data_IF_505738621824
#
_entry.id   IF_505738621824
#
_cell.length_a   1.000
_cell.length_b   1.000
_cell.length_c   1.000
_cell.angle_alpha   90.00
_cell.angle_beta   90.00
_cell.angle_gamma   90.00
#
_symmetry.space_group_name_H-M   'P 1'
#
loop_
_entity.id
_entity.type
_entity.pdbx_description
1 polymer ?
#
# COMPACT_ATOMS: atom_id res chain seq x y z
N UNK A 1 33.96 24.69 -14.11
CA UNK A 1 33.46 23.35 -13.61
C UNK A 1 32.45 23.41 -12.78
N UNK A 2 31.37 22.67 -13.59
CA UNK A 2 30.20 22.80 -12.87
C UNK A 2 30.08 21.38 -12.08
N UNK A 3 30.55 21.05 -10.92
CA UNK A 3 30.38 19.68 -10.72
C UNK A 3 28.44 19.40 -10.66
N UNK A 4 28.31 18.50 -11.41
CA UNK A 4 27.16 17.99 -10.73
C UNK A 4 26.69 17.41 -9.84
N UNK A 5 25.69 17.77 -8.89
CA UNK A 5 25.09 17.13 -7.72
C UNK A 5 24.47 15.78 -7.69
N UNK A 6 25.46 15.39 -6.88
CA UNK A 6 25.63 14.04 -6.73
C UNK A 6 24.63 13.44 -6.08
N UNK A 7 23.71 14.09 -5.60
CA UNK A 7 22.33 13.83 -5.32
C UNK A 7 21.74 12.90 -7.05
N UNK A 8 21.72 13.22 -7.88
CA UNK A 8 20.82 12.97 -9.19
C UNK A 8 21.17 10.89 -9.52
N UNK A 9 22.67 10.67 -8.95
CA UNK A 9 22.77 9.52 -9.18
C UNK A 9 22.50 8.17 -7.67
N UNK A 10 21.82 8.72 -7.01
CA UNK A 10 21.16 7.72 -6.06
C UNK A 10 19.84 7.31 -5.80
N UNK A 11 19.16 7.70 -7.04
CA UNK A 11 17.48 7.66 -7.39
C UNK A 11 17.58 6.99 -8.15
N UNK A 12 18.36 6.27 -9.20
CA UNK A 12 17.96 5.59 -10.07
C UNK A 12 17.99 3.88 -10.15
N UNK A 13 18.86 3.60 -8.85
CA UNK A 13 19.00 2.22 -9.06
C UNK A 13 18.53 1.70 -7.61
N UNK A 14 17.51 1.73 -7.31
CA UNK A 14 16.55 0.87 -6.56
C UNK A 14 16.47 -0.40 -7.24
N UNK A 15 16.95 -1.74 -6.63
CA UNK A 15 16.56 -2.44 -7.18
C UNK A 15 14.98 -3.46 -7.36
N UNK A 16 14.50 -2.99 -6.77
CA UNK A 16 12.80 -3.68 -6.66
C UNK A 16 11.94 -2.70 -7.16
N UNK A 17 12.09 -1.61 -7.88
CA UNK A 17 10.95 -0.70 -8.03
C UNK A 17 10.17 -1.39 -9.61
N UNK A 18 8.87 -1.92 -9.46
CA UNK A 18 8.41 -2.40 -10.80
C UNK A 18 9.01 -1.23 -12.02
N UNK A 19 9.01 -1.62 -12.96
CA UNK A 19 9.89 -0.66 -14.41
C UNK A 19 8.93 -0.22 -15.35
N UNK A 20 7.19 -1.09 -14.97
CA UNK A 20 6.17 -0.76 -15.88
C UNK A 20 5.15 -0.02 -15.38
N UNK A 21 5.56 1.72 -15.24
CA UNK A 21 4.17 2.61 -15.52
C UNK A 21 3.77 3.19 -14.04
N UNK A 22 4.15 4.15 -13.38
CA UNK A 22 4.43 5.49 -12.49
C UNK A 22 3.62 4.57 -11.32
N UNK A 23 3.90 3.53 -10.37
CA UNK A 23 3.33 2.89 -9.64
C UNK A 23 1.47 2.25 -9.52
N UNK A 24 0.44 2.62 -10.86
CA UNK A 24 -0.63 2.63 -10.63
C UNK A 24 -1.15 1.18 -11.49
N UNK A 25 -1.64 0.62 -10.30
CA UNK A 25 -2.60 -0.81 -10.52
C UNK A 25 -4.04 -0.96 -10.86
N UNK A 26 -4.30 -1.65 -11.91
CA UNK A 26 -5.63 -1.50 -11.92
C UNK A 26 -7.04 -2.45 -11.33
N UNK A 27 -7.51 -1.64 -10.52
CA UNK A 27 -8.21 -2.41 -9.65
C UNK A 27 -9.42 -2.73 -10.16
N UNK A 28 -9.98 -2.70 -11.39
CA UNK A 28 -11.05 -3.25 -12.31
C UNK A 28 -11.77 -1.76 -12.40
N UNK A 29 -13.46 -2.55 -13.04
CA UNK A 29 -14.16 -1.47 -12.84
C UNK A 29 -14.91 -1.00 -11.51
N UNK A 30 -14.69 0.38 -11.15
CA UNK A 30 -15.10 1.25 -9.96
C UNK A 30 -16.29 0.93 -9.52
N UNK A 31 -17.67 0.28 -10.21
CA UNK A 31 -18.82 -0.32 -9.93
C UNK A 31 -18.76 -1.58 -9.34
N UNK A 32 -17.76 -2.35 -9.56
CA UNK A 32 -17.90 -3.24 -9.02
C UNK A 32 -16.84 -3.18 -7.86
N UNK A 33 -17.10 -2.67 -7.29
CA UNK A 33 -16.42 -2.39 -6.04
C UNK A 33 -17.72 -2.47 -4.94
N UNK A 34 -17.49 -3.13 -4.08
CA UNK A 34 -18.98 -2.69 -2.99
C UNK A 34 -19.02 -1.86 -2.14
N UNK A 35 -20.32 -1.35 -1.99
CA UNK A 35 -20.42 -0.13 -1.50
C UNK A 35 -20.59 -0.36 0.40
N UNK A 36 -20.39 0.43 1.03
CA UNK A 36 -20.31 0.13 2.39
C UNK A 36 -19.35 -1.04 3.38
N UNK A 37 -18.54 -1.80 2.58
CA UNK A 37 -18.23 -2.58 2.86
C UNK A 37 -16.39 -2.80 2.58
N UNK A 38 -15.81 -3.71 3.65
CA UNK A 38 -14.12 -3.66 3.38
C UNK A 38 -14.13 -4.98 2.19
N UNK A 39 -13.77 -4.53 0.70
CA UNK A 39 -13.19 -5.55 0.30
C UNK A 39 -12.09 -5.64 0.34
N UNK A 40 -11.45 -7.05 0.59
CA UNK A 40 -10.37 -7.52 0.61
C UNK A 40 -10.01 -7.61 -0.86
N UNK A 41 -8.30 -7.19 -1.29
CA UNK A 41 -8.53 -7.51 -2.88
C UNK A 41 -7.05 -7.89 -3.01
N UNK A 42 -6.53 -9.29 -3.84
CA UNK A 42 -5.29 -9.05 -4.22
C UNK A 42 -4.58 -7.91 -4.93
N UNK A 43 -3.05 -7.68 -4.81
CA UNK A 43 -2.64 -7.37 -6.09
C UNK A 43 -1.56 -8.22 -6.47
N UNK A 44 -1.23 -7.98 -8.04
CA UNK A 44 0.30 -8.75 -7.88
C UNK A 44 0.87 -8.16 -9.12
N UNK A 45 2.26 -7.62 -8.93
CA UNK A 45 3.29 -7.51 -9.69
C UNK A 45 4.85 -7.94 -9.75
N UNK A 46 5.46 -7.76 -10.60
CA UNK A 46 7.23 -8.03 -10.75
C UNK A 46 7.64 -7.57 -9.99
N UNK A 47 8.79 -7.85 -9.13
CA UNK A 47 9.98 -7.18 -8.97
C UNK A 47 11.30 -7.77 -9.61
N UNK A 48 11.52 -6.62 -10.79
CA UNK A 48 13.49 -7.24 -11.24
C UNK A 48 14.51 -6.76 -9.95
N UNK A 49 15.00 -7.68 -9.74
CA UNK A 49 15.83 -7.41 -8.82
C UNK A 49 17.80 -7.88 -10.11
N UNK A 50 18.77 -7.55 -9.57
CA UNK A 50 19.72 -7.89 -10.21
C UNK A 50 19.98 -9.09 -11.03
N UNK A 51 18.96 -10.00 -10.50
CA UNK A 51 19.46 -11.83 -11.16
C UNK A 51 17.99 -12.52 -11.29
N UNK A 52 16.97 -11.91 -11.13
CA UNK A 52 15.96 -12.66 -10.89
C UNK A 52 14.70 -11.59 -11.12
N UNK A 53 13.48 -11.96 -11.97
CA UNK A 53 11.79 -11.12 -11.89
C UNK A 53 11.26 -11.78 -11.08
N UNK A 54 10.31 -11.08 -9.51
CA UNK A 54 9.87 -11.98 -8.78
C UNK A 54 8.52 -11.45 -8.87
N UNK A 55 7.27 -12.26 -9.21
CA UNK A 55 5.79 -12.26 -8.95
C UNK A 55 5.83 -11.81 -7.04
N UNK A 56 5.16 -10.46 -6.96
CA UNK A 56 5.21 -10.28 -5.58
C UNK A 56 3.83 -10.11 -5.27
N UNK A 57 2.70 -10.93 -4.46
CA UNK A 57 1.02 -10.61 -4.62
C UNK A 57 0.99 -9.94 -2.93
N UNK A 58 0.59 -8.83 -3.11
CA UNK A 58 -0.02 -8.12 -1.61
C UNK A 58 -1.19 -7.90 -1.61
N UNK A 59 -1.77 -7.69 -0.12
CA UNK A 59 -3.24 -7.29 -0.41
C UNK A 59 -3.78 -5.63 0.10
N UNK A 60 -4.72 -5.55 -0.22
CA UNK A 60 -5.16 -4.42 -0.09
C UNK A 60 -7.10 -4.47 0.63
N UNK A 61 -6.83 -3.24 1.43
CA UNK A 61 -8.67 -3.58 1.72
C UNK A 61 -9.16 -2.27 1.24
N UNK A 62 -9.93 -2.68 0.36
CA UNK A 62 -10.68 -1.24 -0.40
C UNK A 62 -12.01 -1.26 0.38
N UNK A 63 -12.38 0.33 0.69
CA UNK A 63 -13.76 0.59 1.21
C UNK A 63 -14.25 1.94 0.09
N UNK A 64 -15.91 1.78 -0.27
CA UNK A 64 -16.54 2.43 -0.75
C UNK A 64 -17.45 3.33 -0.31
N UNK A 65 -17.95 5.01 -0.37
CA UNK A 65 -18.95 5.29 -0.08
C UNK A 65 -19.48 6.04 -1.18
N UNK A 66 -20.14 5.73 -2.22
CA UNK A 66 -20.39 6.36 -3.15
C UNK A 66 -19.49 6.42 -3.99
N UNK A 67 -18.54 8.13 -4.11
CA UNK A 67 -17.54 8.65 -5.09
C UNK A 67 -16.17 8.28 -4.52
N UNK A 68 -16.35 8.03 -3.19
CA UNK A 68 -15.18 8.20 -2.09
C UNK A 68 -14.83 6.64 -1.94
N UNK A 69 -13.35 6.63 -2.17
CA UNK A 69 -12.79 5.08 -2.71
C UNK A 69 -11.39 5.78 -1.23
N UNK A 70 -11.47 4.52 -0.13
CA UNK A 70 -10.18 4.05 0.73
C UNK A 70 -9.54 3.23 0.00
N UNK A 71 -8.68 2.89 0.34
CA UNK A 71 -7.64 1.70 0.17
C UNK A 71 -6.52 1.89 0.72
N UNK A 72 -6.20 0.93 1.73
CA UNK A 72 -5.21 0.66 3.00
C UNK A 72 -4.39 -0.53 2.54
N UNK A 73 -3.13 -0.51 3.07
CA UNK A 73 -2.42 -1.72 3.02
C UNK A 73 -3.11 -2.67 3.46
N UNK A 74 -2.95 -3.88 3.64
CA UNK A 74 -2.56 -4.96 4.40
C UNK A 74 -1.75 -5.20 5.23
N UNK A 75 -0.58 -4.42 5.15
CA UNK A 75 0.74 -4.34 5.62
C UNK A 75 0.90 -3.72 7.31
N UNK A 76 1.04 -4.47 8.40
CA UNK A 76 0.71 -3.55 9.59
C UNK A 76 2.28 -2.89 9.86
N UNK A 77 2.21 -1.18 9.96
CA UNK A 77 3.50 -0.81 9.86
C UNK A 77 4.08 -0.96 11.09
N UNK A 78 3.82 -1.57 12.62
CA UNK A 78 5.05 -2.26 13.02
C UNK A 78 6.07 -2.83 12.66
N UNK A 79 5.68 -4.10 11.69
CA UNK A 79 6.87 -5.26 11.30
C UNK A 79 6.28 -5.54 10.21
N UNK A 80 5.50 -5.00 9.67
CA UNK A 80 5.27 -5.81 8.36
C UNK A 80 4.20 -6.90 7.90
N UNK A 81 3.72 -7.17 9.04
CA UNK A 81 2.66 -8.44 9.48
C UNK A 81 1.49 -8.53 8.58
N UNK A 82 0.66 -9.54 7.92
CA UNK A 82 -0.33 -9.11 6.98
C UNK A 82 -1.58 -9.13 8.40
N UNK A 83 -2.14 -7.56 7.98
CA UNK A 83 -3.43 -7.59 8.72
C UNK A 83 -4.35 -8.41 8.42
N UNK A 84 -5.58 -8.65 9.72
CA UNK A 84 -6.83 -9.07 9.43
C UNK A 84 -8.11 -8.26 9.80
N UNK A 85 -9.38 -8.16 9.36
CA UNK A 85 -10.28 -7.36 9.98
C UNK A 85 -10.79 -8.30 11.28
N UNK A 86 -11.57 -7.49 12.24
CA UNK A 86 -11.97 -7.83 13.31
C UNK A 86 -12.44 -6.53 14.27
N UNK A 87 -12.63 -6.96 15.17
CA UNK A 87 -13.61 -6.16 16.03
C UNK A 87 -14.67 -4.78 15.86
N UNK A 88 -14.74 -4.59 14.40
CA UNK A 88 -14.84 -3.70 13.68
C UNK A 88 -14.05 -2.37 13.22
N UNK A 89 -13.02 -3.01 13.28
CA UNK A 89 -11.41 -2.45 12.30
C UNK A 89 -10.63 -3.73 11.81
N UNK A 90 -9.50 -2.83 12.15
CA UNK A 90 -8.20 -4.48 11.81
C UNK A 90 -7.37 -4.33 12.55
N UNK A 91 -6.71 -5.70 12.87
CA UNK A 91 -6.25 -6.54 13.76
C UNK A 91 -5.04 -6.73 13.21
N UNK A 92 -3.41 -6.38 13.80
CA UNK A 92 -2.50 -7.34 13.52
C UNK A 92 -2.00 -8.48 14.52
N UNK A 93 -2.21 -9.79 13.70
CA UNK A 93 -1.95 -10.94 14.56
C UNK A 93 -0.29 -11.14 15.26
N UNK A 94 0.56 -10.12 14.53
CA UNK A 94 1.91 -10.77 15.25
C UNK A 94 2.03 -9.86 16.65
N UNK A 95 2.00 -8.91 16.55
CA UNK A 95 2.00 -8.05 17.91
C UNK A 95 0.65 -7.31 18.68
N UNK A 96 -0.51 -7.25 18.25
CA UNK A 96 -1.88 -6.99 18.82
C UNK A 96 -1.73 -5.32 18.28
N UNK A 97 -1.06 -5.17 17.26
CA UNK A 97 -1.71 -3.54 16.49
C UNK A 97 -3.18 -3.92 16.52
N UNK A 98 -4.24 -2.99 16.94
CA UNK A 98 -5.68 -2.81 16.61
C UNK A 98 -6.00 -2.10 16.18
N UNK A 99 -6.54 -1.63 15.33
CA UNK A 99 -6.99 -0.34 14.51
C UNK A 99 -7.95 -0.49 14.34
N UNK A 100 -8.86 1.47 14.17
CA UNK A 100 -10.49 1.74 13.91
C UNK A 100 -10.43 0.64 12.24
N UNK A 101 -11.90 0.76 12.14
CA UNK A 101 -12.32 0.91 10.59
C UNK A 101 -11.56 1.83 9.74
N UNK A 102 -11.41 2.89 10.36
CA UNK A 102 -10.57 3.83 9.20
C UNK A 102 -9.10 3.46 9.19
N UNK A 103 -8.32 2.66 9.88
CA UNK A 103 -7.00 1.96 9.97
C UNK A 103 -6.29 3.08 10.95
N UNK A 104 -6.94 3.80 11.71
CA UNK A 104 -6.25 4.38 12.51
C UNK A 104 -5.37 3.94 14.15
N UNK A 105 -4.57 3.75 14.31
CA UNK A 105 -4.13 3.11 15.51
C UNK A 105 -5.06 2.92 16.56
N UNK A 106 -5.51 2.07 17.45
CA UNK A 106 -6.33 2.50 18.48
C UNK A 106 -5.09 2.05 19.76
N UNK A 107 -4.41 0.61 19.29
CA UNK A 107 -3.66 0.17 20.39
C UNK A 107 -2.43 -0.59 19.90
N UNK A 108 -1.71 -0.72 20.80
CA UNK A 108 -0.33 -1.70 20.35
C UNK A 108 1.13 -0.69 19.90
N UNK A 109 1.98 -1.60 19.23
CA UNK A 109 2.80 -0.90 19.01
C UNK A 109 3.30 -0.35 17.15
N UNK A 110 2.17 0.11 17.07
CA UNK A 110 1.92 0.69 15.51
C UNK A 110 2.43 2.14 15.32
N UNK A 111 3.94 2.35 14.86
CA UNK A 111 4.08 3.83 15.18
C UNK A 111 3.04 4.73 14.44
N UNK A 112 2.09 4.37 13.72
CA UNK A 112 1.21 5.26 12.81
C UNK A 112 -0.07 3.95 11.90
N UNK A 113 -0.53 5.02 11.85
CA UNK A 113 -2.11 4.65 10.90
C UNK A 113 -1.67 3.21 9.61
N UNK A 114 -2.45 2.49 9.13
CA UNK A 114 -2.55 1.72 8.28
C UNK A 114 -1.96 2.74 6.85
N UNK A 115 -1.36 1.92 5.84
CA UNK A 115 -1.13 2.79 5.04
C UNK A 115 -2.12 3.14 3.70
N UNK A 116 -2.71 4.40 3.76
CA UNK A 116 -3.42 4.52 2.90
C UNK A 116 -2.94 4.83 1.13
N UNK A 117 -3.37 4.58 0.31
CA UNK A 117 -2.91 4.73 -1.06
C UNK A 117 -3.42 5.77 -1.94
N UNK A 118 -3.03 6.37 -2.63
CA UNK A 118 -3.55 7.38 -3.73
C UNK A 118 -4.82 6.62 -4.62
N UNK A 119 -5.76 6.97 -5.18
CA UNK A 119 -6.42 6.16 -6.20
C UNK A 119 -6.59 7.14 -7.16
N UNK A 120 -7.51 7.00 -8.34
CA UNK A 120 -7.96 7.53 -9.65
C UNK A 120 -9.10 6.89 -10.52
N UNK A 121 -9.97 7.31 -11.23
CA UNK A 121 -11.05 6.57 -12.15
C UNK A 121 -10.73 7.05 -13.14
N UNK A 122 -10.43 6.06 -13.95
CA UNK A 122 -10.05 6.67 -15.14
C UNK A 122 -11.08 5.45 -16.16
N UNK A 123 -11.86 5.97 -17.04
CA UNK A 123 -12.64 5.42 -18.13
C UNK A 123 -13.40 4.05 -17.22
N UNK A 124 -13.94 4.56 -15.93
CA UNK A 124 -14.51 3.91 -15.48
C UNK A 124 -14.24 2.53 -14.30
N UNK A 125 -12.93 2.49 -14.47
CA UNK A 125 -11.60 1.81 -13.77
C UNK A 125 -11.05 2.33 -12.69
N UNK A 126 -10.96 1.87 -11.48
CA UNK A 126 -10.16 2.24 -10.73
C UNK A 126 -8.95 1.78 -10.31
N UNK A 127 -7.98 3.06 -10.16
CA UNK A 127 -6.36 2.32 -10.23
C UNK A 127 -5.73 3.07 -9.08
N UNK A 128 -4.72 1.91 -8.17
CA UNK A 128 -4.42 2.57 -7.03
C UNK A 128 -3.05 2.42 -7.49
N UNK A 129 -2.46 4.19 -6.91
CA UNK A 129 -0.62 4.13 -6.60
C UNK A 129 -0.45 3.42 -5.41
N UNK A 130 -0.26 1.87 -5.75
CA UNK A 130 0.75 1.04 -4.66
C UNK A 130 1.95 1.59 -4.72
N UNK A 131 2.64 2.12 -3.17
CA UNK A 131 3.71 2.04 -2.45
C UNK A 131 3.66 1.39 -1.57
N UNK A 132 4.74 0.74 -0.83
CA UNK A 132 5.44 0.37 0.26
C UNK A 132 6.13 1.66 0.99
N UNK A 133 5.75 1.43 2.16
CA UNK A 133 6.56 2.16 3.32
C UNK A 133 7.43 1.46 4.32
N UNK A 134 8.45 1.89 4.89
CA UNK A 134 9.18 1.60 6.07
C UNK A 134 8.29 1.41 7.44
N UNK A 135 8.50 -0.08 7.54
CA UNK A 135 7.83 -0.37 9.33
C UNK A 135 9.05 -0.14 10.49
N UNK A 136 7.55 0.10 11.49
CA UNK A 136 9.00 0.31 12.57
C UNK A 136 9.17 2.17 12.53
N UNK A 137 8.35 2.89 11.60
CA UNK A 137 8.74 4.59 11.86
C UNK A 137 7.63 5.55 12.05
N UNK A 138 7.72 6.22 12.28
CA UNK A 138 6.13 7.23 12.23
C UNK A 138 6.08 8.20 10.81
N UNK A 139 7.19 8.38 10.12
CA UNK A 139 6.88 8.79 8.89
C UNK A 139 7.03 7.89 7.70
N UNK A 140 5.89 8.10 6.89
CA UNK A 140 5.71 7.26 5.78
C UNK A 140 7.16 7.38 4.89
N UNK A 141 7.96 6.77 4.58
CA UNK A 141 9.06 6.39 4.05
C UNK A 141 8.68 5.45 2.85
N UNK A 142 8.73 6.08 1.64
CA UNK A 142 8.93 4.86 0.37
C UNK A 142 9.79 3.87 0.23
N UNK A 143 9.96 2.70 0.13
CA UNK A 143 10.66 1.44 0.24
C UNK A 143 10.70 1.44 -1.45
N UNK A 144 11.42 1.19 -2.33
CA UNK A 144 11.61 1.19 -3.82
C UNK A 144 12.22 -0.03 -3.38
#
# INVERSE_FOLDING_TARGET
>A
MMTAPTIFYWWRDQPNRPKDIENWIDLGKAKKITENEWLKRPISFEIEDRWKTKAVQEMLYIYREGRNVTILSSICPHAGCLIKTGNGGFICPCHKSFFDDKGTVIEGPSPRPLDSMEWTVKKGRLYVKYEQYRSGIKSKEVIG
#
